data_IF_290521126162
#
_entry.id   IF_290521126162
#
_cell.length_a   1.000
_cell.length_b   1.000
_cell.length_c   1.000
_cell.angle_alpha   90.00
_cell.angle_beta   90.00
_cell.angle_gamma   90.00
#
_symmetry.space_group_name_H-M   'P 1'
#
loop_
_entity.id
_entity.type
_entity.pdbx_description
1 polymer ?
#
# COMPACT_ATOMS: atom_id res chain seq x y z
N UNK A 1 -11.73 -0.57 -15.79
CA UNK A 1 -12.07 0.75 -14.76
C UNK A 1 -11.56 0.50 -13.64
N UNK A 2 -10.62 0.10 -12.90
CA UNK A 2 -10.53 -0.34 -11.54
C UNK A 2 -10.07 1.24 -10.51
N UNK A 3 -11.25 0.36 -9.79
CA UNK A 3 -11.43 1.84 -8.18
C UNK A 3 -10.49 1.28 -7.40
N UNK A 4 -9.66 1.73 -6.78
CA UNK A 4 -8.88 1.55 -5.52
C UNK A 4 -9.40 2.43 -4.73
N UNK A 5 -10.64 1.75 -3.81
CA UNK A 5 -11.28 2.30 -2.84
C UNK A 5 -10.50 2.09 -1.66
N UNK A 6 -9.97 3.87 -1.35
CA UNK A 6 -9.39 3.48 0.26
C UNK A 6 -10.52 3.40 1.41
N UNK A 7 -10.05 2.78 2.96
CA UNK A 7 -11.08 2.88 3.32
C UNK A 7 -10.44 4.21 4.29
N UNK A 8 -11.34 4.77 4.35
CA UNK A 8 -11.40 5.82 4.99
C UNK A 8 -12.45 6.22 5.84
N UNK A 9 -12.12 5.91 7.27
CA UNK A 9 -13.30 5.78 8.05
C UNK A 9 -13.49 7.34 8.42
N UNK A 10 -14.94 7.70 7.90
CA UNK A 10 -15.79 9.27 8.54
C UNK A 10 -16.62 8.76 10.01
N UNK A 11 -16.71 8.63 10.86
CA UNK A 11 -17.52 8.53 11.72
C UNK A 11 -18.68 10.13 12.02
N UNK A 12 -19.61 9.96 11.62
CA UNK A 12 -20.72 10.89 12.09
C UNK A 12 -20.60 11.33 13.38
N UNK A 13 -21.04 12.69 13.52
CA UNK A 13 -21.13 13.62 15.03
C UNK A 13 -22.93 13.55 15.18
N UNK A 14 -23.79 13.20 15.68
CA UNK A 14 -25.18 13.63 16.14
C UNK A 14 -25.02 13.74 17.72
N UNK A 15 -24.82 15.28 18.03
CA UNK A 15 -25.82 15.75 19.20
C UNK A 15 -27.11 15.40 19.81
N UNK A 16 -27.30 15.33 20.83
CA UNK A 16 -28.63 15.29 21.67
C UNK A 16 -28.84 16.62 21.94
N UNK A 17 -29.49 17.63 21.55
CA UNK A 17 -30.00 18.70 22.42
C UNK A 17 -30.85 18.34 23.57
N UNK A 18 -30.80 18.89 24.43
CA UNK A 18 -31.36 19.35 26.17
C UNK A 18 -32.31 20.96 26.00
N UNK A 19 -33.73 20.01 25.88
CA UNK A 19 -34.48 21.46 25.83
C UNK A 19 -34.77 21.77 27.33
N UNK A 20 -34.70 23.18 27.31
CA UNK A 20 -34.72 23.57 28.97
C UNK A 20 -36.05 24.71 29.06
N UNK A 21 -36.93 24.49 30.29
CA UNK A 21 -38.04 24.90 30.43
C UNK A 21 -38.34 24.19 32.11
N UNK A 22 -37.90 25.93 32.79
CA UNK A 22 -38.63 25.50 34.02
C UNK A 22 -40.08 26.14 34.14
N UNK A 23 -40.77 26.42 35.51
CA UNK A 23 -40.33 27.45 36.44
C UNK A 23 -39.97 27.25 38.60
N UNK A 24 -39.72 28.29 38.79
CA UNK A 24 -40.01 29.20 40.31
C UNK A 24 -40.09 28.67 41.43
N UNK A 25 -39.36 29.11 42.26
CA UNK A 25 -39.43 29.75 43.73
C UNK A 25 -40.18 29.34 44.36
N UNK A 26 -39.70 28.52 45.57
CA UNK A 26 -39.59 29.96 47.35
C UNK A 26 -39.21 28.43 48.33
N UNK A 27 -38.50 29.40 49.32
CA UNK A 27 -38.36 29.15 50.65
C UNK A 27 -38.72 28.39 51.43
N UNK A 28 -37.60 27.61 52.53
CA UNK A 28 -37.28 28.36 54.26
C UNK A 28 -35.87 28.07 54.80
N UNK A 29 -35.44 28.57 55.97
CA UNK A 29 -34.60 28.36 56.83
C UNK A 29 -33.95 27.02 57.13
N UNK A 30 -32.96 26.57 57.54
CA UNK A 30 -32.48 26.51 58.62
C UNK A 30 -31.22 25.24 58.88
N UNK A 31 -30.08 25.76 59.41
CA UNK A 31 -28.98 24.62 59.90
C UNK A 31 -29.48 23.98 61.68
N UNK A 32 -28.97 23.03 61.92
CA UNK A 32 -27.59 22.77 62.40
C UNK A 32 -26.93 21.53 62.00
N UNK A 33 -25.37 22.11 62.47
CA UNK A 33 -24.15 20.56 62.42
C UNK A 33 -24.44 20.63 64.08
N UNK A 34 -23.25 19.63 64.32
CA UNK A 34 -22.28 18.92 63.27
C UNK A 34 -22.55 16.88 64.24
N UNK A 35 -22.33 16.10 63.16
CA UNK A 35 -21.76 14.74 63.34
C UNK A 35 -20.49 14.41 62.52
N UNK A 36 -19.67 14.01 63.22
CA UNK A 36 -18.35 13.58 62.52
C UNK A 36 -18.60 12.00 61.88
N UNK A 37 -18.60 12.41 60.93
CA UNK A 37 -18.41 11.10 59.99
C UNK A 37 -16.71 11.17 59.49
N UNK A 38 -15.60 10.73 60.08
CA UNK A 38 -14.18 10.64 58.67
C UNK A 38 -14.73 10.34 57.54
N UNK A 39 -13.82 11.01 56.58
CA UNK A 39 -14.09 9.83 55.21
C UNK A 39 -13.85 9.14 55.00
N UNK A 40 -15.30 8.60 54.88
CA UNK A 40 -15.74 7.26 53.96
C UNK A 40 -14.85 6.84 52.75
N UNK A 41 -13.46 6.17 52.96
CA UNK A 41 -12.81 5.78 51.95
C UNK A 41 -13.26 5.59 50.90
N UNK A 42 -13.55 6.40 49.68
CA UNK A 42 -14.13 5.33 48.68
C UNK A 42 -13.39 4.58 47.78
N UNK A 43 -14.17 3.11 47.45
CA UNK A 43 -13.17 2.27 46.84
C UNK A 43 -11.83 3.09 46.19
N UNK A 44 -10.96 2.96 46.17
CA UNK A 44 -9.59 3.80 45.27
C UNK A 44 -10.15 3.18 44.05
N UNK A 45 -11.01 4.04 43.16
CA UNK A 45 -11.39 3.48 41.55
C UNK A 45 -9.81 3.51 40.97
N UNK A 46 -9.43 2.44 40.44
CA UNK A 46 -8.21 2.58 39.11
C UNK A 46 -8.15 4.05 38.51
N UNK A 47 -7.27 4.36 38.30
CA UNK A 47 -6.95 5.35 37.37
C UNK A 47 -7.44 5.14 35.88
N UNK A 48 -8.41 6.33 35.31
CA UNK A 48 -8.91 5.76 34.10
C UNK A 48 -7.95 5.42 33.26
N UNK A 49 -6.69 5.61 32.72
CA UNK A 49 -5.29 5.89 32.55
C UNK A 49 -4.93 3.86 32.89
N UNK A 50 -5.08 3.63 34.02
CA UNK A 50 -4.45 2.17 34.02
C UNK A 50 -5.60 1.38 33.52
N UNK A 51 -6.89 1.91 33.47
CA UNK A 51 -8.17 1.07 32.95
C UNK A 51 -7.39 1.11 31.45
N UNK A 52 -7.49 1.72 30.93
CA UNK A 52 -6.55 2.01 29.21
C UNK A 52 -6.06 1.09 29.13
N UNK A 53 -4.39 0.99 29.31
CA UNK A 53 -4.06 0.17 29.36
C UNK A 53 -4.34 -1.22 29.62
N UNK A 54 -4.86 -1.17 30.45
CA UNK A 54 -5.57 -2.92 30.89
C UNK A 54 -6.53 -3.56 29.93
N UNK A 55 -7.22 -2.75 29.12
CA UNK A 55 -7.67 -3.09 28.08
C UNK A 55 -7.21 -3.32 26.95
N UNK A 56 -6.30 -2.58 26.24
CA UNK A 56 -5.49 -2.40 25.12
C UNK A 56 -4.42 -3.16 25.35
N UNK A 57 -4.11 -3.89 26.75
CA UNK A 57 -3.13 -4.99 26.82
C UNK A 57 -3.71 -6.47 26.62
N UNK A 58 -4.84 -6.21 26.81
CA UNK A 58 -6.12 -7.30 27.02
C UNK A 58 -6.24 -8.16 25.34
N UNK A 59 -6.89 -6.72 24.93
CA UNK A 59 -7.18 -6.62 23.44
C UNK A 59 -6.00 -7.29 22.45
N UNK A 60 -4.64 -6.50 22.37
CA UNK A 60 -3.64 -7.24 22.04
C UNK A 60 -3.20 -8.72 22.38
N UNK A 61 -3.10 -9.06 23.30
CA UNK A 61 -2.90 -10.69 23.52
C UNK A 61 -4.18 -11.27 22.98
N UNK A 62 -5.42 -11.21 23.41
CA UNK A 62 -6.68 -11.84 23.02
C UNK A 62 -6.92 -12.00 21.39
N UNK A 63 -6.55 -10.84 20.20
CA UNK A 63 -6.36 -10.55 19.03
C UNK A 63 -5.24 -11.28 18.81
N UNK A 64 -4.24 -11.45 19.31
CA UNK A 64 -2.90 -12.49 18.91
C UNK A 64 -3.34 -13.85 19.02
N UNK A 65 -4.05 -14.16 20.26
CA UNK A 65 -4.64 -15.76 19.94
C UNK A 65 -5.35 -15.72 18.89
N UNK A 66 -5.89 -15.19 18.98
CA UNK A 66 -7.26 -15.16 17.93
C UNK A 66 -6.44 -15.44 16.53
N UNK A 67 -5.23 -14.14 16.14
CA UNK A 67 -4.86 -14.13 15.19
C UNK A 67 -3.85 -15.58 14.53
N UNK A 68 -3.21 -16.23 15.76
CA UNK A 68 -2.63 -17.20 15.34
C UNK A 68 -3.33 -18.75 15.45
N UNK A 69 -4.90 -18.41 15.99
CA UNK A 69 -5.70 -19.87 15.94
C UNK A 69 -6.12 -19.72 14.10
N UNK A 70 -6.76 -18.78 13.59
CA UNK A 70 -6.76 -18.49 12.40
C UNK A 70 -5.64 -18.85 11.05
N UNK A 71 -4.81 -18.23 11.58
CA UNK A 71 -3.24 -19.01 11.07
C UNK A 71 -3.56 -20.25 10.92
N UNK A 72 -3.11 -21.16 11.71
CA UNK A 72 -3.49 -22.98 11.65
C UNK A 72 -4.79 -23.05 11.51
N UNK A 73 -5.97 -22.46 11.50
CA UNK A 73 -6.84 -22.73 10.81
C UNK A 73 -6.94 -23.16 9.45
N UNK A 74 -6.40 -21.68 8.51
CA UNK A 74 -5.85 -21.87 6.88
C UNK A 74 -5.08 -23.01 7.02
N UNK A 75 -4.36 -22.93 7.38
CA UNK A 75 -3.51 -24.52 7.42
C UNK A 75 -4.10 -25.54 7.04
N UNK A 76 -4.93 -25.87 8.03
CA UNK A 76 -5.90 -27.43 8.03
C UNK A 76 -6.89 -27.13 6.77
N UNK A 77 -7.71 -26.27 6.83
CA UNK A 77 -8.62 -25.24 6.00
C UNK A 77 -8.66 -25.67 4.45
N UNK A 78 -7.13 -24.82 4.14
CA UNK A 78 -7.04 -24.92 2.76
C UNK A 78 -5.73 -24.74 2.71
N UNK A 79 -4.53 -25.07 3.09
CA UNK A 79 -3.19 -25.36 3.15
C UNK A 79 -3.28 -26.65 2.60
N UNK A 80 -3.45 -27.70 3.73
CA UNK A 80 -3.33 -28.81 4.06
C UNK A 80 -3.95 -29.75 2.87
N UNK A 81 -5.18 -29.61 2.78
CA UNK A 81 -6.09 -30.04 1.39
C UNK A 81 -5.42 -29.92 0.00
N UNK A 82 -4.79 -28.61 -0.47
CA UNK A 82 -3.55 -28.64 -1.68
C UNK A 82 -3.02 -29.61 -1.51
N UNK A 83 -2.34 -29.96 -1.06
CA UNK A 83 -1.07 -31.46 -0.94
C UNK A 83 -2.01 -32.77 -1.14
N UNK A 84 -3.00 -32.90 -0.65
CA UNK A 84 -3.83 -34.18 -0.56
C UNK A 84 -4.59 -34.16 -1.63
N UNK A 85 -4.70 -35.71 -2.15
CA UNK A 85 -5.30 -36.34 -3.89
C UNK A 85 -6.76 -35.46 -3.58
N UNK A 86 -7.18 -35.42 -5.55
CA UNK A 86 -8.16 -34.69 -5.11
C UNK A 86 -8.73 -35.59 -6.26
N UNK A 87 -10.31 -35.77 -6.47
CA UNK A 87 -11.02 -36.62 -6.99
C UNK A 87 -12.11 -35.70 -7.51
N UNK A 88 -12.38 -35.10 -8.83
CA UNK A 88 -12.89 -34.56 -9.05
C UNK A 88 -13.56 -34.95 -10.82
N UNK A 89 -15.06 -34.76 -11.30
CA UNK A 89 -15.70 -34.83 -12.52
C UNK A 89 -15.64 -33.49 -13.35
N UNK A 90 -14.27 -33.62 -14.33
CA UNK A 90 -14.84 -32.58 -15.39
C UNK A 90 -15.96 -31.83 -16.37
N UNK A 91 -16.96 -33.27 -16.32
CA UNK A 91 -18.00 -33.02 -16.80
C UNK A 91 -18.91 -33.32 -16.28
N UNK A 92 -19.05 -33.11 -15.17
CA UNK A 92 -20.48 -33.42 -14.32
C UNK A 92 -20.72 -34.28 -13.27
N UNK A 93 -21.43 -34.33 -12.36
CA UNK A 93 -21.81 -35.59 -11.37
C UNK A 93 -21.77 -37.43 -12.46
N UNK A 94 -22.22 -37.03 -13.45
CA UNK A 94 -22.32 -38.36 -14.52
C UNK A 94 -20.54 -38.53 -15.16
N UNK A 95 -19.66 -37.70 -15.15
CA UNK A 95 -18.88 -38.18 -16.14
C UNK A 95 -17.47 -39.02 -15.60
N UNK A 96 -16.38 -39.53 -16.21
CA UNK A 96 -15.48 -40.22 -15.73
C UNK A 96 -14.58 -39.08 -14.46
N UNK A 97 -14.63 -39.70 -13.51
CA UNK A 97 -13.85 -39.79 -12.26
C UNK A 97 -12.06 -39.18 -12.56
N UNK A 98 -11.34 -38.48 -12.62
CA UNK A 98 -10.80 -38.31 -12.60
C UNK A 98 -9.66 -37.76 -11.24
N UNK A 99 -9.19 -38.65 -10.52
CA UNK A 99 -7.77 -38.45 -9.39
C UNK A 99 -6.62 -37.80 -9.49
N UNK A 100 -6.24 -36.44 -8.80
CA UNK A 100 -5.10 -36.49 -9.11
C UNK A 100 -4.26 -36.62 -7.85
N UNK A 101 -3.06 -36.61 -7.32
CA UNK A 101 -2.26 -36.67 -6.02
C UNK A 101 -2.07 -35.81 -5.43
N UNK A 102 -2.13 -34.14 -6.24
CA UNK A 102 -2.18 -33.21 -5.15
C UNK A 102 -3.61 -32.08 -5.90
N UNK A 103 -4.49 -31.60 -4.81
CA UNK A 103 -5.68 -31.21 -5.74
C UNK A 103 -5.08 -29.19 -6.06
N UNK A 104 -3.68 -28.89 -5.73
CA UNK A 104 -3.09 -28.09 -6.69
C UNK A 104 -1.84 -28.25 -7.49
N UNK A 105 -1.49 -27.51 -8.17
CA UNK A 105 0.11 -27.34 -8.66
C UNK A 105 1.20 -27.39 -7.84
N UNK A 106 2.79 -27.42 -7.74
CA UNK A 106 3.38 -26.85 -7.00
C UNK A 106 3.50 -25.13 -6.95
N UNK A 107 3.61 -24.74 -8.41
CA UNK A 107 3.40 -23.26 -8.61
C UNK A 107 2.47 -22.83 -8.21
N UNK A 108 1.03 -23.16 -8.49
CA UNK A 108 -0.33 -23.08 -7.35
C UNK A 108 -0.05 -22.94 -5.94
N UNK A 109 0.46 -23.72 -5.29
CA UNK A 109 0.52 -24.00 -3.33
C UNK A 109 1.39 -23.07 -3.66
N UNK A 110 2.79 -22.79 -4.33
CA UNK A 110 3.72 -21.50 -4.19
C UNK A 110 3.69 -20.40 -4.09
N UNK A 111 2.42 -19.82 -5.39
CA UNK A 111 2.31 -18.38 -5.18
C UNK A 111 1.00 -18.45 -4.36
N UNK A 112 -0.02 -19.03 -3.87
CA UNK A 112 -0.97 -19.04 -2.87
C UNK A 112 -0.61 -18.89 -1.38
N UNK A 113 0.42 -19.14 -1.05
CA UNK A 113 0.71 -20.07 0.47
C UNK A 113 2.37 -18.79 0.83
N UNK A 114 2.59 -18.41 -0.28
CA UNK A 114 4.16 -18.09 0.00
C UNK A 114 4.08 -17.05 1.48
N UNK A 115 5.00 -17.73 2.14
CA UNK A 115 5.51 -17.03 3.51
C UNK A 115 4.41 -17.01 4.51
N UNK A 116 3.70 -17.98 4.59
CA UNK A 116 2.57 -18.33 5.50
C UNK A 116 2.76 -18.92 6.73
N UNK A 117 4.05 -19.94 6.37
CA UNK A 117 5.00 -21.18 7.27
C UNK A 117 5.37 -20.12 8.22
N UNK A 118 6.60 -19.36 7.77
CA UNK A 118 7.18 -18.58 8.48
C UNK A 118 6.39 -17.26 9.27
N UNK A 119 5.37 -17.21 9.25
CA UNK A 119 4.60 -16.15 9.97
C UNK A 119 4.00 -16.86 10.79
N UNK A 120 3.43 -18.25 10.29
CA UNK A 120 2.57 -19.00 11.70
C UNK A 120 3.87 -18.98 12.78
N UNK A 121 4.29 -19.74 12.13
CA UNK A 121 6.05 -20.06 13.49
C UNK A 121 6.02 -18.74 14.00
N UNK A 122 6.51 -17.12 13.53
CA UNK A 122 6.90 -16.06 14.00
C UNK A 122 6.14 -16.38 15.30
N UNK A 123 4.44 -16.12 15.07
CA UNK A 123 3.07 -15.17 15.96
C UNK A 123 3.35 -16.83 17.28
N UNK A 124 2.54 -17.84 16.25
CA UNK A 124 2.41 -19.13 17.46
C UNK A 124 3.78 -19.39 18.08
N UNK A 125 5.09 -19.73 17.99
CA UNK A 125 6.32 -20.69 18.24
C UNK A 125 6.63 -18.97 19.61
N UNK A 126 6.59 -17.95 18.91
CA UNK A 126 7.50 -16.85 19.30
C UNK A 126 6.83 -15.85 19.96
N UNK A 127 6.18 -14.78 19.45
CA UNK A 127 5.68 -13.56 19.54
C UNK A 127 4.25 -14.05 20.94
N UNK A 128 3.60 -14.83 20.80
CA UNK A 128 2.41 -14.84 21.36
C UNK A 128 2.70 -15.46 22.89
N UNK A 129 3.62 -16.30 22.97
CA UNK A 129 4.12 -17.08 24.19
C UNK A 129 4.72 -16.01 24.98
N UNK A 130 5.51 -15.40 24.22
CA UNK A 130 6.34 -13.76 24.86
C UNK A 130 5.61 -12.84 25.44
N UNK A 131 4.26 -12.24 24.69
CA UNK A 131 3.64 -11.57 25.25
C UNK A 131 2.48 -12.36 25.99
N UNK A 132 1.97 -13.40 26.20
CA UNK A 132 1.16 -13.92 27.10
C UNK A 132 2.13 -14.10 28.69
N UNK A 133 3.20 -14.55 28.76
CA UNK A 133 4.10 -14.59 29.40
C UNK A 133 4.21 -13.11 30.33
N UNK A 134 4.87 -12.03 29.24
CA UNK A 134 4.65 -10.80 29.20
C UNK A 134 3.65 -9.35 30.65
N UNK A 135 2.48 -10.12 30.58
CA UNK A 135 1.13 -9.92 30.34
C UNK A 135 0.61 -11.02 31.63
N UNK A 136 1.14 -11.67 31.90
CA UNK A 136 0.70 -12.85 32.97
C UNK A 136 0.15 -12.18 34.34
N UNK A 137 0.99 -11.67 35.15
CA UNK A 137 0.49 -10.96 36.32
C UNK A 137 -0.39 -10.36 36.58
N UNK A 138 -0.56 -9.32 35.42
CA UNK A 138 -1.73 -8.32 35.11
C UNK A 138 -3.16 -9.26 34.77
N UNK A 139 -3.15 -10.62 33.93
CA UNK A 139 -4.49 -11.23 33.19
C UNK A 139 -5.36 -11.74 34.24
N UNK A 140 -3.91 -12.09 35.69
CA UNK A 140 -4.22 -13.34 36.48
C UNK A 140 -4.43 -12.76 37.38
N UNK A 141 -4.43 -11.24 38.03
CA UNK A 141 -4.60 -10.58 39.22
C UNK A 141 -5.27 -9.49 39.01
N UNK A 142 -5.39 -9.05 37.96
CA UNK A 142 -6.08 -7.44 37.76
C UNK A 142 -4.97 -6.20 38.07
N UNK A 143 -4.97 -5.23 37.29
CA UNK A 143 -4.43 -4.19 38.20
C UNK A 143 -4.30 -3.81 39.44
N UNK A 144 -2.81 -3.07 39.59
CA UNK A 144 -3.21 -2.71 41.32
C UNK A 144 -4.10 -1.28 41.35
N UNK A 145 -4.32 -0.81 42.83
CA UNK A 145 -4.70 0.48 42.49
C UNK A 145 -3.84 1.57 42.34
N UNK A 146 -2.81 1.63 41.99
CA UNK A 146 -1.51 2.55 41.26
C UNK A 146 -1.67 2.14 39.79
N UNK A 147 -2.11 0.99 39.46
CA UNK A 147 -2.04 1.28 37.82
C UNK A 147 -0.05 0.49 37.86
N UNK A 148 0.64 0.06 38.42
CA UNK A 148 1.62 -0.42 38.45
C UNK A 148 1.82 -1.50 37.45
N UNK A 149 1.05 -2.83 37.73
CA UNK A 149 1.06 -3.54 36.40
C UNK A 149 0.62 -3.55 35.38
N UNK A 150 -0.35 -2.74 35.08
CA UNK A 150 -0.36 -2.57 33.87
C UNK A 150 0.71 -1.69 33.27
N UNK A 151 1.05 -1.04 34.22
CA UNK A 151 2.38 0.08 33.21
C UNK A 151 3.38 -1.19 33.16
N UNK A 152 3.90 -2.09 33.95
CA UNK A 152 4.93 -2.99 33.80
C UNK A 152 4.62 -4.00 32.49
N UNK A 153 3.61 -4.26 32.32
CA UNK A 153 3.29 -5.08 31.30
C UNK A 153 2.95 -4.40 30.15
N UNK A 154 2.59 -2.68 30.04
CA UNK A 154 2.98 -2.17 28.53
C UNK A 154 4.05 -2.38 28.61
N UNK A 155 5.01 -2.04 29.08
CA UNK A 155 6.88 -2.48 28.84
C UNK A 155 7.15 -3.16 28.41
N UNK A 156 6.65 -4.17 29.17
CA UNK A 156 7.19 -5.84 28.61
C UNK A 156 6.88 -6.24 27.45
N UNK A 157 5.35 -5.33 26.95
CA UNK A 157 5.14 -6.40 25.64
C UNK A 157 5.92 -5.27 24.50
N UNK A 158 6.13 -4.20 24.86
CA UNK A 158 6.45 -2.85 24.18
C UNK A 158 8.02 -3.94 23.70
N UNK A 159 9.01 -4.20 24.84
CA UNK A 159 10.13 -4.66 24.45
C UNK A 159 9.95 -6.11 23.64
N UNK A 160 9.23 -6.95 23.78
CA UNK A 160 8.72 -8.46 23.03
C UNK A 160 8.56 -7.65 21.55
N UNK A 161 7.65 -6.39 21.24
CA UNK A 161 7.64 -5.93 19.83
C UNK A 161 8.96 -5.68 19.49
N UNK A 162 9.77 -4.76 20.10
CA UNK A 162 10.57 -4.68 19.95
C UNK A 162 12.05 -5.00 19.33
N UNK A 163 11.93 -6.29 20.19
CA UNK A 163 12.97 -7.38 19.66
C UNK A 163 12.31 -8.53 18.66
N UNK A 164 11.47 -8.50 18.61
CA UNK A 164 10.61 -9.07 17.17
C UNK A 164 10.61 -8.25 15.67
N UNK A 165 10.74 -6.87 16.08
CA UNK A 165 10.67 -6.03 15.12
C UNK A 165 11.20 -6.07 13.84
N UNK A 166 12.48 -6.54 13.68
CA UNK A 166 13.12 -6.81 12.23
C UNK A 166 12.48 -7.93 11.54
N UNK A 167 12.21 -9.09 12.42
CA UNK A 167 11.71 -10.23 11.87
C UNK A 167 10.46 -9.73 10.91
N UNK A 168 9.70 -8.53 11.39
CA UNK A 168 8.22 -8.35 10.63
C UNK A 168 8.51 -7.90 9.02
N UNK A 169 9.96 -7.21 9.12
CA UNK A 169 10.38 -7.71 7.46
C UNK A 169 10.20 -8.56 6.76
N UNK A 170 9.66 -9.77 7.05
CA UNK A 170 9.20 -11.19 6.50
C UNK A 170 7.78 -10.58 5.56
N UNK A 171 7.48 -9.46 6.52
CA UNK A 171 5.59 -8.87 5.73
C UNK A 171 5.44 -8.40 4.12
N UNK A 172 7.09 -7.96 3.87
CA UNK A 172 7.85 -7.41 2.58
C UNK A 172 6.90 -8.31 1.29
N UNK A 173 7.55 -9.61 1.67
CA UNK A 173 7.50 -10.75 0.51
C UNK A 173 6.17 -11.25 0.40
N UNK A 174 5.41 -11.73 1.42
CA UNK A 174 4.37 -12.00 1.72
C UNK A 174 3.25 -10.55 1.24
N UNK A 175 3.11 -9.27 1.69
CA UNK A 175 2.12 -8.46 1.30
C UNK A 175 2.40 -8.17 -0.11
N UNK A 176 3.65 -8.45 -0.88
CA UNK A 176 3.83 -8.83 -2.65
C UNK A 176 3.28 -9.81 -3.28
N UNK A 177 3.23 -10.97 -2.59
CA UNK A 177 2.72 -11.85 -3.14
C UNK A 177 0.83 -12.07 -2.85
N UNK A 178 0.38 -11.65 -1.52
CA UNK A 178 -0.63 -11.69 -1.00
C UNK A 178 -2.21 -11.38 -2.31
N UNK A 179 -1.34 -9.84 -3.14
CA UNK A 179 -2.21 -9.42 -4.38
C UNK A 179 -2.39 -10.54 -5.16
N UNK A 180 -1.44 -11.33 -5.64
CA UNK A 180 -1.25 -11.98 -6.95
C UNK A 180 -2.23 -13.14 -6.14
N UNK A 181 -2.44 -13.46 -4.97
CA UNK A 181 -2.96 -14.56 -4.61
C UNK A 181 -4.16 -14.55 -4.76
N UNK A 182 -4.83 -13.26 -4.11
CA UNK A 182 -6.32 -12.65 -4.26
C UNK A 182 -6.79 -12.61 -5.34
N UNK A 183 -5.81 -11.75 -6.39
CA UNK A 183 -6.49 -11.89 -8.07
C UNK A 183 -6.12 -13.17 -8.81
N UNK A 184 -5.75 -14.33 -8.37
CA UNK A 184 -5.89 -15.65 -8.72
C UNK A 184 -6.72 -16.29 -8.29
N UNK A 185 -6.87 -15.87 -6.97
CA UNK A 185 -8.93 -16.92 -6.24
C UNK A 185 -9.61 -16.19 -7.12
N UNK A 186 -9.64 -15.01 -7.21
CA UNK A 186 -10.87 -14.26 -8.43
C UNK A 186 -10.75 -15.00 -9.57
N UNK A 187 -9.84 -15.40 -10.29
CA UNK A 187 -9.69 -16.04 -11.66
C UNK A 187 -10.43 -17.32 -11.26
N UNK A 188 -10.09 -17.83 -9.83
CA UNK A 188 -10.61 -19.02 -10.01
C UNK A 188 -12.42 -19.36 -9.66
N UNK A 189 -12.18 -18.35 -8.83
CA UNK A 189 -13.92 -18.23 -8.59
C UNK A 189 -14.77 -17.66 -9.85
N UNK A 190 -14.33 -16.81 -10.92
CA UNK A 190 -15.26 -16.47 -11.81
C UNK A 190 -14.62 -17.43 -12.99
N UNK A 191 -14.24 -18.40 -13.46
CA UNK A 191 -13.55 -19.42 -13.91
C UNK A 191 -13.03 -18.77 -15.62
N UNK A 192 -12.49 -17.71 -15.19
CA UNK A 192 -12.13 -16.55 -16.39
C UNK A 192 -10.84 -17.31 -16.83
N UNK A 193 -10.80 -16.54 -17.73
CA UNK A 193 -8.90 -17.39 -18.16
C UNK A 193 -8.28 -19.00 -17.97
N UNK A 194 -9.26 -19.85 -17.80
CA UNK A 194 -9.42 -21.38 -17.13
C UNK A 194 -9.41 -22.38 -18.40
N UNK A 195 -8.77 -23.24 -18.38
CA UNK A 195 -9.00 -23.90 -19.04
C UNK A 195 -10.36 -24.72 -18.61
N UNK A 196 -11.65 -25.61 -19.01
CA UNK A 196 -12.66 -26.24 -18.80
C UNK A 196 -12.10 -27.52 -17.11
N UNK A 197 -10.95 -28.33 -17.47
CA UNK A 197 -10.54 -29.01 -16.73
C UNK A 197 -9.88 -28.31 -15.43
N UNK A 198 -9.07 -27.36 -15.55
CA UNK A 198 -8.46 -26.32 -14.74
C UNK A 198 -9.74 -25.71 -13.25
N UNK A 199 -10.42 -25.17 -14.32
CA UNK A 199 -11.82 -24.52 -13.84
C UNK A 199 -12.40 -25.59 -12.53
N UNK A 200 -12.57 -27.20 -13.41
CA UNK A 200 -13.51 -28.05 -12.68
C UNK A 200 -12.75 -28.75 -11.35
N UNK A 201 -10.98 -28.18 -11.92
CA UNK A 201 -10.54 -28.53 -11.03
C UNK A 201 -10.11 -27.90 -9.27
N UNK A 202 -10.30 -26.62 -9.62
CA UNK A 202 -10.01 -25.34 -8.53
C UNK A 202 -11.35 -25.25 -7.92
N UNK A 203 -12.52 -25.53 -8.71
CA UNK A 203 -14.03 -25.41 -7.65
C UNK A 203 -14.00 -27.08 -7.23
N UNK A 204 -13.81 -28.13 -7.40
CA UNK A 204 -14.12 -29.20 -7.00
C UNK A 204 -12.87 -28.76 -5.23
N UNK A 205 -11.76 -28.31 -5.51
CA UNK A 205 -10.89 -28.19 -4.59
C UNK A 205 -11.33 -27.09 -3.42
N UNK A 206 -12.32 -26.28 -4.02
CA UNK A 206 -12.55 -24.93 -2.98
C UNK A 206 -14.16 -25.62 -2.30
N UNK A 207 -14.67 -26.46 -3.06
CA UNK A 207 -15.30 -27.09 -2.42
C UNK A 207 -15.32 -27.91 -1.13
N UNK A 208 -14.39 -29.00 -1.90
CA UNK A 208 -13.54 -30.22 -0.55
C UNK A 208 -12.95 -29.27 0.68
N UNK A 209 -12.64 -27.61 0.77
CA UNK A 209 -12.37 -26.88 1.42
C UNK A 209 -13.19 -26.54 2.15
N UNK A 210 -14.54 -25.94 1.63
CA UNK A 210 -15.75 -25.43 2.53
C UNK A 210 -16.39 -26.70 2.94
N UNK A 211 -16.18 -27.88 2.60
CA UNK A 211 -16.74 -29.03 3.55
C UNK A 211 -16.00 -29.97 4.64
N UNK A 212 -15.09 -28.54 4.64
CA UNK A 212 -14.42 -29.46 6.37
C UNK A 212 -14.44 -29.02 6.96
N UNK A 213 -14.83 -29.83 8.50
CA UNK A 213 -15.25 -29.24 9.62
C UNK A 213 -14.67 -28.07 10.75
N UNK A 214 -13.81 -27.70 10.20
CA UNK A 214 -12.61 -26.81 10.99
C UNK A 214 -13.00 -25.47 10.18
N UNK A 215 -13.69 -25.31 9.10
CA UNK A 215 -14.30 -24.23 7.89
C UNK A 215 -15.07 -23.31 8.99
N UNK A 216 -14.62 -22.33 9.12
CA UNK A 216 -15.25 -20.95 9.56
C UNK A 216 -15.91 -20.38 8.56
N UNK A 217 -16.13 -19.02 9.05
CA UNK A 217 -17.23 -18.36 8.74
C UNK A 217 -16.43 -16.89 7.60
N UNK A 218 -14.85 -17.42 7.76
CA UNK A 218 -13.81 -16.67 6.95
C UNK A 218 -13.66 -17.52 5.62
N UNK A 219 -13.91 -17.04 4.46
CA UNK A 219 -13.69 -17.38 3.08
C UNK A 219 -12.00 -17.42 3.21
N UNK A 220 -11.34 -18.31 1.74
CA UNK A 220 -10.25 -17.56 1.34
C UNK A 220 -9.47 -16.50 1.16
N UNK A 221 -10.32 -15.57 0.70
CA UNK A 221 -9.71 -14.39 0.56
C UNK A 221 -9.47 -13.81 1.99
N UNK A 222 -10.53 -14.00 3.16
CA UNK A 222 -10.51 -13.42 4.38
C UNK A 222 -9.08 -13.73 4.73
N UNK A 223 -8.70 -15.21 4.86
CA UNK A 223 -7.16 -15.85 5.51
C UNK A 223 -6.28 -15.21 4.51
N UNK A 224 -5.72 -14.99 3.24
CA UNK A 224 -5.12 -14.33 2.71
C UNK A 224 -4.52 -12.83 3.32
N UNK A 225 -5.88 -12.09 3.49
CA UNK A 225 -5.62 -11.05 4.13
C UNK A 225 -4.86 -10.76 5.54
N UNK A 226 -5.42 -11.49 6.49
CA UNK A 226 -5.06 -11.54 8.00
C UNK A 226 -3.65 -10.89 8.38
N UNK A 227 -2.71 -11.74 7.61
CA UNK A 227 -1.69 -11.49 7.67
C UNK A 227 -1.06 -9.51 7.31
N UNK A 228 -1.57 -8.78 6.37
CA UNK A 228 -1.66 -7.51 6.03
C UNK A 228 -1.90 -6.61 6.94
N UNK A 229 -3.29 -7.12 7.26
CA UNK A 229 -4.15 -6.56 8.60
C UNK A 229 -2.90 -6.25 9.90
N UNK A 230 -2.18 -7.24 10.30
CA UNK A 230 -2.25 -7.56 11.47
C UNK A 230 -1.09 -6.33 12.03
N UNK A 231 -0.03 -6.10 11.00
CA UNK A 231 1.02 -4.94 11.65
C UNK A 231 0.27 -3.99 11.71
N UNK A 232 -0.56 -3.41 10.92
CA UNK A 232 -1.50 -1.98 11.20
C UNK A 232 -2.25 -1.95 11.96
N UNK A 233 -2.60 -3.53 12.88
CA UNK A 233 -3.35 -3.33 13.94
C UNK A 233 -2.81 -2.91 15.27
N UNK A 234 -1.12 -3.77 15.22
CA UNK A 234 -0.03 -3.09 15.84
C UNK A 234 0.31 -2.28 16.44
N UNK A 235 0.19 -1.32 15.28
CA UNK A 235 0.43 0.30 15.43
C UNK A 235 -0.51 0.71 16.13
N UNK A 236 -2.00 0.35 16.04
CA UNK A 236 -3.11 1.32 16.23
C UNK A 236 -2.89 0.86 18.22
N UNK A 237 -2.88 -0.45 18.08
CA UNK A 237 -3.00 -1.00 19.81
C UNK A 237 -1.72 -0.04 20.78
N UNK A 238 -0.47 0.06 20.05
CA UNK A 238 0.66 0.65 20.52
C UNK A 238 0.35 1.96 20.84
N UNK A 239 -0.49 2.54 19.80
CA UNK A 239 -0.77 3.94 19.63
C UNK A 239 -1.51 4.90 20.95
N UNK A 240 -2.62 3.28 21.07
CA UNK A 240 -3.79 3.76 22.19
C UNK A 240 -2.99 3.29 23.47
N UNK A 241 -1.92 2.37 23.45
CA UNK A 241 -0.79 2.09 24.54
C UNK A 241 -0.31 3.09 24.97
N UNK A 242 0.34 3.73 24.17
CA UNK A 242 1.11 5.24 24.25
C UNK A 242 0.13 6.52 25.21
N UNK A 243 -0.73 7.03 24.64
CA UNK A 243 -1.76 7.74 24.63
C UNK A 243 -2.15 7.66 26.29
N UNK A 244 -2.26 6.22 26.76
CA UNK A 244 -2.14 5.48 28.13
C UNK A 244 -1.37 5.40 29.10
N UNK A 245 -0.30 5.58 28.84
CA UNK A 245 0.65 5.14 29.29
C UNK A 245 1.90 6.50 29.66
N UNK A 246 1.95 7.23 31.15
CA UNK A 246 2.39 8.10 31.74
C UNK A 246 3.90 7.85 30.43
N UNK A 247 4.96 8.88 30.14
CA UNK A 247 6.33 8.96 29.47
C UNK A 247 7.05 8.66 31.16
N UNK A 248 8.01 8.07 30.06
CA UNK A 248 9.04 7.54 31.02
C UNK A 248 9.98 8.39 32.25
N UNK A 249 10.27 8.54 33.35
CA UNK A 249 11.38 9.35 34.08
C UNK A 249 12.67 9.80 32.71
N UNK A 250 12.83 10.84 33.59
CA UNK A 250 14.35 11.30 32.68
C UNK A 250 14.90 10.06 32.94
N UNK A 251 15.99 10.04 31.62
CA UNK A 251 17.17 9.01 31.58
C UNK A 251 16.81 7.72 31.78
N UNK A 252 15.25 7.20 31.59
CA UNK A 252 14.91 5.77 31.36
C UNK A 252 14.44 6.20 29.79
N UNK A 253 14.54 4.62 29.72
CA UNK A 253 14.09 4.60 28.02
C UNK A 253 12.89 4.14 27.87
N UNK A 254 12.14 4.56 26.64
CA UNK A 254 11.28 4.40 26.16
C UNK A 254 10.86 3.43 25.48
N UNK A 255 10.19 2.26 25.63
CA UNK A 255 10.09 1.09 25.46
C UNK A 255 8.62 1.15 24.62
N UNK A 256 7.62 1.70 24.67
CA UNK A 256 6.58 1.87 24.32
C UNK A 256 6.59 3.13 22.85
N UNK A 257 6.95 3.86 22.92
CA UNK A 257 7.34 5.07 22.03
C UNK A 257 8.09 4.46 20.83
N UNK A 258 9.28 3.50 21.55
CA UNK A 258 10.05 2.40 20.78
C UNK A 258 9.33 1.72 19.85
N UNK A 259 8.75 1.03 20.32
CA UNK A 259 8.33 0.35 19.88
C UNK A 259 6.97 0.30 18.79
N UNK A 260 6.27 1.50 18.81
CA UNK A 260 5.69 2.31 18.26
C UNK A 260 6.38 2.83 16.47
N UNK A 261 7.39 3.10 16.95
CA UNK A 261 8.23 3.94 15.93
C UNK A 261 8.62 3.07 15.36
N UNK A 262 8.98 1.97 15.93
CA UNK A 262 9.47 0.62 14.63
C UNK A 262 8.88 -0.29 14.22
N UNK A 263 7.62 -0.27 14.90
CA UNK A 263 6.30 -0.77 14.11
C UNK A 263 6.08 -0.08 12.50
N UNK A 264 5.99 1.50 13.20
CA UNK A 264 5.56 2.40 11.81
C UNK A 264 6.77 2.17 11.05
N UNK A 265 8.49 2.24 11.22
CA UNK A 265 9.46 2.19 10.15
C UNK A 265 9.11 0.56 9.22
N UNK A 266 8.29 -0.33 9.98
CA UNK A 266 8.35 -1.61 9.39
C UNK A 266 7.17 -1.38 8.21
N UNK A 267 6.19 -0.77 8.53
CA UNK A 267 4.95 -0.67 7.79
C UNK A 267 5.29 -0.01 6.56
N UNK A 268 5.88 1.29 6.98
CA UNK A 268 6.91 2.03 5.55
C UNK A 268 7.35 1.37 4.58
N UNK A 269 8.35 0.32 5.13
CA UNK A 269 9.53 -0.47 4.85
C UNK A 269 8.51 -1.38 3.72
N UNK A 270 7.52 -2.10 4.48
CA UNK A 270 6.27 -3.22 3.59
C UNK A 270 6.20 -2.41 2.13
N UNK A 271 5.03 -0.89 2.76
CA UNK A 271 4.67 -0.64 1.61
C UNK A 271 5.61 0.08 0.35
N UNK A 272 6.96 0.29 0.65
CA UNK A 272 7.69 1.08 -0.13
C UNK A 272 8.55 -0.17 -0.84
N UNK A 273 8.55 -1.48 -0.26
CA UNK A 273 8.97 -2.87 -1.22
C UNK A 273 7.81 -3.40 -2.29
N UNK A 274 7.00 -3.15 -1.60
CA UNK A 274 5.47 -3.62 -2.40
C UNK A 274 5.43 -2.69 -3.30
N UNK A 275 5.44 -1.36 -3.29
CA UNK A 275 5.46 -0.31 -4.81
C UNK A 275 6.81 -0.55 -5.31
N UNK A 276 7.88 -0.62 -4.83
CA UNK A 276 9.02 -1.12 -5.63
C UNK A 276 8.88 -2.61 -6.58
N UNK A 277 8.61 -3.70 -6.14
CA UNK A 277 7.91 -5.11 -6.86
C UNK A 277 6.64 -4.36 -8.04
N UNK A 278 5.75 -3.54 -7.77
CA UNK A 278 5.06 -3.76 -8.37
C UNK A 278 5.64 -2.50 -9.66
N UNK A 279 6.22 -1.63 -9.10
CA UNK A 279 6.94 -0.51 -9.96
C UNK A 279 7.66 -1.60 -11.13
N UNK A 280 8.47 -2.43 -10.49
CA UNK A 280 9.67 -3.52 -11.15
C UNK A 280 9.09 -4.29 -12.36
N UNK A 281 7.33 -4.73 -11.68
CA UNK A 281 6.75 -5.81 -12.88
C UNK A 281 6.08 -4.42 -14.17
N UNK A 282 5.89 -3.19 -13.47
CA UNK A 282 5.48 -2.47 -14.71
C UNK A 282 6.17 -2.37 -15.98
N UNK A 283 7.78 -1.80 -15.17
CA UNK A 283 8.54 -1.89 -16.28
C UNK A 283 9.01 -3.17 -17.13
N UNK A 284 8.93 -4.50 -16.30
CA UNK A 284 8.86 -5.75 -17.02
C UNK A 284 8.23 -5.75 -18.44
N UNK A 285 6.57 -5.86 -17.84
CA UNK A 285 5.51 -5.77 -18.93
C UNK A 285 6.04 -4.57 -20.21
N UNK A 286 6.50 -3.45 -19.58
CA UNK A 286 6.58 -2.23 -20.96
C UNK A 286 7.86 -2.57 -21.59
N UNK A 287 9.04 -3.37 -20.84
CA UNK A 287 10.33 -3.84 -21.38
C UNK A 287 10.05 -5.06 -22.61
N UNK A 288 8.68 -5.92 -22.11
CA UNK A 288 8.07 -6.84 -23.25
C UNK A 288 7.11 -6.51 -24.82
N UNK A 289 6.59 -5.34 -24.17
CA UNK A 289 5.72 -4.65 -24.83
C UNK A 289 6.55 -4.02 -26.05
N UNK A 290 7.56 -2.73 -25.42
CA UNK A 290 8.10 -2.09 -26.29
C UNK A 290 8.79 -2.68 -27.55
N UNK A 291 8.82 -2.62 -28.65
CA UNK A 291 9.87 -3.58 -29.49
C UNK A 291 11.12 -2.40 -29.80
N UNK A 292 12.02 -2.26 -28.42
CA UNK A 292 13.45 -2.11 -28.52
C UNK A 292 14.51 -2.07 -29.66
N UNK A 293 13.91 -2.71 -30.65
CA UNK A 293 14.75 -3.48 -31.98
C UNK A 293 14.74 -2.18 -33.35
N UNK A 294 15.95 -1.45 -33.49
CA UNK A 294 16.33 -1.48 -34.62
C UNK A 294 16.80 -2.73 -35.37
N UNK A 295 16.49 -3.32 -36.80
CA UNK A 295 16.45 -4.76 -36.85
C UNK A 295 18.12 -5.16 -36.94
N UNK A 296 19.18 -4.57 -36.74
CA UNK A 296 20.47 -4.69 -37.48
C UNK A 296 21.92 -4.98 -36.29
N UNK A 297 21.11 -4.85 -34.66
CA UNK A 297 22.28 -5.28 -33.51
C UNK A 297 21.52 -6.19 -32.40
N UNK A 298 22.43 -7.43 -32.42
CA UNK A 298 22.49 -8.75 -32.10
C UNK A 298 22.70 -8.13 -30.12
N UNK A 299 22.14 -8.56 -29.11
CA UNK A 299 21.92 -9.08 -27.85
C UNK A 299 21.81 -7.65 -27.61
N UNK A 300 21.18 -6.86 -26.61
CA UNK A 300 20.71 -6.41 -25.48
C UNK A 300 19.40 -6.40 -25.07
N UNK A 301 18.99 -7.42 -23.38
CA UNK A 301 18.15 -7.20 -22.63
C UNK A 301 17.34 -5.72 -22.60
N UNK A 302 16.44 -5.38 -22.97
CA UNK A 302 15.32 -3.80 -23.12
C UNK A 302 15.90 -3.73 -22.45
N UNK A 303 16.58 -2.22 -22.64
CA UNK A 303 17.41 -1.42 -21.97
C UNK A 303 16.37 -0.81 -20.51
N UNK A 304 15.00 -0.66 -20.72
CA UNK A 304 14.00 -0.31 -19.79
C UNK A 304 14.42 -0.58 -18.30
N UNK A 305 15.10 -2.63 -18.64
CA UNK A 305 14.61 -3.05 -17.25
C UNK A 305 16.14 -2.80 -16.92
N UNK A 306 16.66 -1.82 -15.60
CA UNK A 306 17.38 -1.77 -15.26
C UNK A 306 17.15 -2.20 -13.37
N UNK A 307 18.70 -2.53 -12.63
CA UNK A 307 18.52 -2.60 -11.07
C UNK A 307 18.04 -1.56 -10.66
N UNK A 308 18.47 -0.39 -10.83
CA UNK A 308 18.19 1.17 -10.10
C UNK A 308 16.97 2.05 -11.13
N UNK A 309 16.64 1.27 -11.83
CA UNK A 309 15.03 1.88 -12.84
C UNK A 309 13.80 1.63 -12.00
N UNK A 310 13.40 2.70 -11.40
CA UNK A 310 12.17 2.99 -11.12
C UNK A 310 11.02 3.75 -11.94
N UNK A 311 9.82 2.66 -12.37
CA UNK A 311 8.68 3.22 -12.95
C UNK A 311 7.97 4.37 -11.87
N UNK A 312 8.45 5.95 -12.85
CA UNK A 312 7.49 7.04 -11.67
C UNK A 312 6.13 7.33 -12.04
N UNK A 313 5.61 7.63 -13.77
CA UNK A 313 4.67 7.36 -13.97
C UNK A 313 4.55 6.82 -15.32
N UNK A 314 2.99 6.85 -15.74
CA UNK A 314 2.77 6.05 -17.05
C UNK A 314 1.92 6.56 -17.60
N UNK A 315 1.41 6.58 -19.10
CA UNK A 315 -0.08 6.80 -19.41
C UNK A 315 0.24 7.33 -20.89
N UNK A 316 -1.24 7.38 -21.14
CA UNK A 316 -1.12 7.88 -22.88
C UNK A 316 -1.40 9.59 -22.92
N UNK A 317 -0.62 9.55 -24.01
CA UNK A 317 -0.16 11.48 -24.69
C UNK A 317 0.25 11.37 -26.13
N UNK A 318 -0.76 12.54 -26.00
CA UNK A 318 -0.78 13.09 -27.76
C UNK A 318 0.84 13.65 -28.28
N UNK A 319 1.71 13.15 -28.91
CA UNK A 319 3.00 14.15 -28.52
C UNK A 319 2.80 14.45 -30.06
N UNK A 320 2.62 15.99 -30.22
CA UNK A 320 1.89 16.63 -30.76
C UNK A 320 3.34 17.26 -31.50
N UNK A 321 4.24 17.99 -31.33
CA UNK A 321 5.13 18.80 -32.30
C UNK A 321 6.31 17.93 -30.91
N UNK A 322 7.65 18.64 -31.72
CA UNK A 322 8.99 18.58 -31.67
C UNK A 322 9.60 19.38 -32.43
N UNK A 323 10.47 20.82 -31.83
CA UNK A 323 11.35 21.51 -32.55
C UNK A 323 12.43 22.26 -31.60
N UNK A 324 13.09 23.12 -32.54
CA UNK A 324 14.44 23.90 -31.88
C UNK A 324 13.73 25.48 -31.62
N UNK A 325 14.00 25.76 -30.04
CA UNK A 325 13.10 27.16 -29.85
C UNK A 325 14.85 27.63 -30.29
N UNK A 326 14.87 29.06 -31.11
CA UNK A 326 15.89 29.77 -31.55
C UNK A 326 16.04 30.51 -30.13
N UNK A 327 17.29 30.21 -29.67
CA UNK A 327 17.83 30.96 -28.34
C UNK A 327 18.07 32.33 -28.70
N UNK A 328 17.34 33.39 -27.93
CA UNK A 328 17.79 34.73 -28.13
C UNK A 328 19.34 35.04 -28.01
N UNK A 329 19.88 35.03 -28.81
CA UNK A 329 21.17 35.62 -29.14
C UNK A 329 21.05 37.12 -28.01
N UNK A 330 21.51 37.00 -27.04
CA UNK A 330 21.45 38.42 -26.33
C UNK A 330 22.32 39.20 -27.17
N UNK A 331 21.85 41.01 -27.68
CA UNK A 331 21.93 41.60 -28.15
C UNK A 331 23.40 42.19 -27.94
N UNK A 332 24.47 41.95 -28.15
CA UNK A 332 25.80 42.50 -28.62
C UNK A 332 25.65 44.72 -27.83
N UNK A 333 26.78 44.08 -27.01
CA UNK A 333 26.81 45.95 -26.75
C UNK A 333 27.13 46.78 -27.73
N UNK A 334 25.89 47.73 -27.26
CA UNK A 334 26.13 48.58 -28.35
C UNK A 334 27.27 49.91 -27.87
N UNK A 335 28.25 49.99 -28.51
CA UNK A 335 29.06 51.34 -28.70
C UNK A 335 28.20 52.27 -29.20
N UNK A 336 28.37 53.57 -28.48
CA UNK A 336 27.77 54.87 -28.99
C UNK A 336 28.24 55.66 -29.81
N UNK A 337 27.82 56.01 -31.32
CA UNK A 337 27.33 57.14 -31.39
C UNK A 337 26.43 57.56 -32.88
N UNK A 338 25.35 58.14 -32.50
CA UNK A 338 24.65 59.14 -33.65
C UNK A 338 24.16 58.35 -34.84
N UNK A 339 22.92 59.43 -35.41
CA UNK A 339 21.84 59.80 -34.58
C UNK A 339 20.70 59.42 -36.11
N UNK A 340 19.28 59.08 -34.91
CA UNK A 340 17.75 58.84 -35.64
C UNK A 340 17.55 58.75 -36.93
N UNK A 341 17.46 57.69 -37.44
CA UNK A 341 17.21 57.65 -38.83
C UNK A 341 15.45 56.85 -38.56
N UNK A 342 14.30 57.69 -39.14
CA UNK A 342 13.23 57.02 -38.78
C UNK A 342 12.99 55.49 -38.83
N UNK A 343 12.03 55.03 -38.33
CA UNK A 343 10.81 54.03 -38.32
C UNK A 343 11.29 52.52 -39.27
N UNK A 344 11.61 51.92 -39.09
CA UNK A 344 10.99 50.30 -39.52
C UNK A 344 11.20 49.58 -38.20
N UNK A 345 10.13 48.68 -38.00
CA UNK A 345 9.79 47.69 -36.87
C UNK A 345 10.46 46.68 -37.36
N UNK A 346 11.50 46.35 -37.22
CA UNK A 346 11.87 45.12 -37.93
C UNK A 346 11.61 43.52 -36.91
N UNK A 347 10.34 43.23 -36.86
CA UNK A 347 10.04 41.96 -36.47
C UNK A 347 10.98 40.91 -36.84
N UNK A 348 12.25 40.61 -36.40
CA UNK A 348 12.91 39.88 -36.15
C UNK A 348 11.54 38.42 -35.87
N UNK A 349 10.98 37.70 -37.66
CA UNK A 349 10.63 36.72 -37.36
C UNK A 349 11.75 35.70 -36.88
N UNK A 350 11.56 35.28 -35.70
CA UNK A 350 12.50 34.35 -34.90
C UNK A 350 11.59 32.97 -35.80
N UNK A 351 12.28 32.50 -36.97
CA UNK A 351 11.66 31.42 -37.82
C UNK A 351 11.50 29.72 -36.26
N UNK A 352 10.53 29.57 -36.45
CA UNK A 352 10.18 28.70 -35.08
C UNK A 352 10.24 27.26 -36.05
N UNK A 353 11.15 26.34 -36.00
CA UNK A 353 10.92 24.80 -36.57
C UNK A 353 10.49 24.03 -35.91
N UNK A 354 9.38 24.21 -35.69
CA UNK A 354 8.57 23.27 -34.72
C UNK A 354 8.09 21.97 -35.67
N UNK A 355 8.37 21.30 -35.86
CA UNK A 355 8.14 19.80 -36.72
C UNK A 355 6.86 19.26 -35.83
N UNK A 356 5.77 19.23 -36.59
CA UNK A 356 4.22 18.26 -36.09
C UNK A 356 4.64 17.04 -36.38
N UNK A 357 4.37 16.07 -35.07
CA UNK A 357 4.63 14.91 -35.08
C UNK A 357 3.34 13.68 -34.77
N UNK A 358 2.05 14.55 -34.18
CA UNK A 358 0.94 14.07 -34.48
C UNK A 358 0.70 12.56 -34.24
N UNK A 359 1.69 11.83 -32.59
CA UNK A 359 0.97 10.60 -32.27
C UNK A 359 0.48 10.46 -31.30
N UNK A 360 -0.20 9.52 -31.31
CA UNK A 360 -0.69 8.77 -29.82
C UNK A 360 -0.05 7.34 -29.15
N UNK A 361 0.87 8.44 -28.27
CA UNK A 361 1.93 7.42 -27.76
C UNK A 361 1.66 7.27 -25.94
N UNK A 362 2.37 5.88 -25.81
CA UNK A 362 2.24 5.43 -24.07
C UNK A 362 3.65 6.43 -23.91
N UNK A 363 3.55 7.30 -23.10
CA UNK A 363 4.85 7.69 -21.95
C UNK A 363 4.77 7.06 -20.77
N UNK A 364 6.56 6.46 -20.99
CA UNK A 364 6.78 5.43 -19.47
C UNK A 364 7.56 6.43 -19.10
N UNK A 365 7.85 7.30 -17.87
CA UNK A 365 8.83 7.90 -16.91
C UNK A 365 9.27 6.88 -15.86
N UNK A 366 10.87 7.17 -16.16
CA UNK A 366 11.42 6.36 -15.25
C UNK A 366 12.11 7.47 -14.22
N UNK A 367 12.79 6.94 -13.38
CA UNK A 367 13.50 8.29 -12.68
C UNK A 367 14.43 9.02 -13.42
N UNK A 368 15.30 8.26 -14.14
CA UNK A 368 16.52 8.56 -15.01
C UNK A 368 15.73 9.14 -16.28
N UNK A 369 14.65 8.44 -17.09
CA UNK A 369 14.42 8.51 -18.34
C UNK A 369 12.76 8.36 -18.83
N UNK A 370 12.52 9.10 -19.18
CA UNK A 370 11.09 9.21 -20.41
C UNK A 370 11.11 8.27 -21.44
N UNK A 371 10.35 7.69 -22.14
CA UNK A 371 10.29 6.55 -23.12
C UNK A 371 8.92 7.05 -23.80
N UNK A 372 8.70 7.32 -25.14
CA UNK A 372 7.64 7.50 -25.69
C UNK A 372 7.40 6.20 -26.95
N UNK A 373 6.32 5.68 -26.75
CA UNK A 373 6.25 4.38 -27.80
C UNK A 373 4.60 3.89 -28.60
N UNK A 374 4.91 4.57 -29.92
CA UNK A 374 3.36 4.40 -30.34
C UNK A 374 2.83 3.38 -30.64
N UNK A 375 1.51 2.90 -31.22
CA UNK A 375 1.34 2.24 -31.45
C UNK A 375 1.57 1.56 -32.99
N UNK A 376 2.09 -0.04 -32.99
CA UNK A 376 2.37 -0.39 -34.36
C UNK A 376 1.29 -0.64 -34.96
N UNK A 377 0.64 -0.23 -36.06
CA UNK A 377 -0.13 -0.30 -36.79
C UNK A 377 -0.98 -1.63 -37.06
N UNK A 378 -2.37 -1.47 -36.36
CA UNK A 378 -3.25 -2.46 -36.04
C UNK A 378 -4.05 -3.03 -34.78
N UNK A 379 -3.46 -3.39 -33.87
CA UNK A 379 -3.66 -3.88 -32.40
C UNK A 379 -4.10 -2.83 -31.64
N UNK A 380 -4.72 -2.32 -30.98
CA UNK A 380 -4.43 -1.49 -29.47
C UNK A 380 -3.65 -1.60 -27.82
N UNK A 381 -3.62 -0.86 -27.45
CA UNK A 381 -2.68 -0.84 -26.35
C UNK A 381 -2.59 -2.26 -26.04
N UNK A 382 -2.59 -3.28 -26.28
CA UNK A 382 -3.07 -4.26 -26.36
C UNK A 382 -1.62 -5.10 -27.25
N UNK A 383 -1.25 -4.75 -27.99
CA UNK A 383 -0.30 -5.14 -29.14
C UNK A 383 0.98 -4.87 -29.07
N UNK A 384 1.94 -5.00 -29.74
CA UNK A 384 3.31 -4.68 -29.48
C UNK A 384 3.58 -3.29 -30.04
N UNK A 385 4.71 -2.41 -29.08
CA UNK A 385 4.76 -0.77 -29.51
C UNK A 385 5.92 -0.55 -29.51
N UNK A 386 5.81 0.35 -30.89
CA UNK A 386 6.85 0.65 -31.58
C UNK A 386 7.71 2.19 -30.66
N UNK A 387 8.98 2.24 -30.26
CA UNK A 387 9.80 2.94 -30.14
C UNK A 387 9.55 4.14 -30.65
N UNK A 388 8.99 5.28 -30.56
CA UNK A 388 9.20 6.88 -30.94
C UNK A 388 10.14 7.67 -30.54
N UNK A 389 10.64 7.77 -28.79
CA UNK A 389 11.37 8.24 -28.53
C UNK A 389 12.35 7.83 -27.35
N UNK A 390 13.08 8.24 -26.87
CA UNK A 390 13.98 8.19 -25.29
C UNK A 390 14.87 9.86 -25.25
N UNK A 391 14.07 9.89 -24.26
CA UNK A 391 14.53 11.60 -23.04
C UNK A 391 14.97 11.34 -21.92
N UNK A 392 16.36 11.33 -21.54
CA UNK A 392 17.30 11.24 -20.30
C UNK A 392 16.61 12.59 -19.67
N UNK A 393 16.19 12.23 -18.35
CA UNK A 393 15.72 13.43 -17.46
C UNK A 393 17.30 14.36 -16.76
N UNK A 394 18.39 13.83 -17.11
CA UNK A 394 19.42 14.72 -17.14
C UNK A 394 19.72 15.83 -18.23
N UNK A 395 18.70 15.86 -19.13
CA UNK A 395 19.21 16.25 -20.78
C UNK A 395 17.65 17.15 -20.33
N UNK A 396 17.03 17.18 -19.32
CA UNK A 396 15.67 17.81 -19.35
C UNK A 396 15.97 19.12 -18.80
N UNK A 397 15.11 19.94 -19.04
CA UNK A 397 14.93 21.23 -18.70
C UNK A 397 13.50 21.03 -17.54
N UNK A 398 12.90 21.68 -17.18
CA UNK A 398 11.46 22.04 -15.77
C UNK A 398 10.64 21.88 -16.87
N UNK A 399 9.47 21.01 -16.40
CA UNK A 399 8.63 20.84 -17.43
C UNK A 399 7.63 21.93 -16.78
N UNK A 400 6.30 22.28 -17.65
CA UNK A 400 5.37 23.54 -17.40
C UNK A 400 4.46 22.75 -18.04
N UNK A 401 2.95 23.41 -18.05
CA UNK A 401 1.83 22.90 -18.20
C UNK A 401 1.68 24.52 -19.30
N UNK A 402 1.30 24.36 -20.52
CA UNK A 402 0.77 25.17 -21.36
C UNK A 402 -0.55 25.03 -22.13
N UNK A 403 -1.14 25.59 -22.08
CA UNK A 403 -3.06 25.73 -22.86
C UNK A 403 -3.48 24.51 -22.42
N UNK A 404 -3.68 24.55 -20.97
CA UNK A 404 -4.35 24.20 -19.92
C UNK A 404 -3.68 22.51 -19.88
N UNK A 405 -4.27 21.69 -20.98
CA UNK A 405 -3.53 20.25 -21.01
C UNK A 405 -2.27 19.84 -21.95
N UNK A 406 -1.38 20.46 -22.11
CA UNK A 406 -0.07 20.37 -22.75
C UNK A 406 1.13 20.56 -22.00
N UNK A 407 2.16 19.61 -21.36
CA UNK A 407 2.67 19.53 -21.14
C UNK A 407 4.12 19.94 -21.75
N UNK A 408 4.95 20.93 -21.48
CA UNK A 408 5.76 21.22 -22.48
C UNK A 408 7.17 21.08 -21.39
N UNK A 409 7.98 20.86 -22.27
CA UNK A 409 9.54 20.68 -21.72
C UNK A 409 10.62 20.51 -22.63
N UNK A 410 11.79 21.34 -22.34
CA UNK A 410 12.93 20.99 -23.25
C UNK A 410 14.00 19.89 -23.23
N UNK A 411 14.87 19.52 -24.14
CA UNK A 411 15.50 18.31 -23.76
C UNK A 411 16.67 18.35 -25.31
N UNK A 412 17.63 18.30 -24.84
CA UNK A 412 18.67 18.51 -26.18
C UNK A 412 18.71 19.59 -26.93
N UNK A 413 18.14 20.76 -26.79
CA UNK A 413 18.16 21.68 -27.63
C UNK A 413 16.87 21.73 -28.05
N UNK A 414 16.32 21.18 -27.61
CA UNK A 414 14.63 20.75 -28.94
C UNK A 414 13.37 20.74 -27.72
N UNK A 415 12.20 21.52 -28.10
CA UNK A 415 11.22 21.47 -26.91
C UNK A 415 9.78 20.32 -27.52
N UNK A 416 9.58 19.85 -26.40
CA UNK A 416 8.53 18.74 -26.81
C UNK A 416 7.09 18.95 -25.87
N UNK A 417 6.17 18.80 -27.14
CA UNK A 417 4.63 18.96 -27.15
C UNK A 417 4.44 18.15 -26.52
N UNK A 418 3.50 17.43 -25.30
CA UNK A 418 2.86 16.55 -24.92
C UNK A 418 1.29 16.77 -24.74
N UNK A 419 0.36 16.51 -25.26
CA UNK A 419 -1.08 16.93 -24.56
C UNK A 419 -1.45 15.59 -24.03
N UNK A 420 -2.06 15.88 -22.76
CA UNK A 420 -2.81 14.73 -22.26
C UNK A 420 -4.57 15.16 -22.31
N UNK A 421 -5.79 14.55 -21.39
CA UNK A 421 -6.86 14.91 -21.73
C UNK A 421 -7.34 15.97 -20.92
N UNK A 422 -6.88 15.52 -19.33
CA UNK A 422 -7.05 16.65 -18.30
C UNK A 422 -5.97 17.50 -17.84
N UNK A 423 -6.23 19.20 -18.11
CA UNK A 423 -5.16 20.03 -16.82
C UNK A 423 -5.07 19.03 -15.58
N UNK A 424 -5.38 18.40 -15.12
CA UNK A 424 -5.06 17.36 -13.71
C UNK A 424 -3.90 16.16 -13.87
N UNK A 425 -4.53 16.05 -15.26
CA UNK A 425 -3.57 14.73 -15.58
C UNK A 425 -2.23 15.53 -16.28
N UNK A 426 -1.95 17.14 -16.71
CA UNK A 426 -0.76 17.66 -17.15
C UNK A 426 -0.07 18.10 -16.09
N UNK A 427 -0.96 18.20 -14.68
CA UNK A 427 -0.29 18.56 -13.39
C UNK A 427 0.16 17.88 -13.06
N UNK A 428 0.04 16.24 -12.57
CA UNK A 428 0.41 15.41 -12.72
C UNK A 428 1.86 14.94 -13.30
N UNK A 429 1.89 15.08 -14.23
CA UNK A 429 2.80 14.43 -15.29
C UNK A 429 4.28 15.71 -15.22
N UNK A 430 3.97 16.81 -15.12
CA UNK A 430 5.02 18.05 -14.42
C UNK A 430 5.60 17.82 -13.49
N UNK A 431 4.70 17.58 -12.02
CA UNK A 431 5.04 17.15 -11.10
C UNK A 431 5.92 15.93 -10.88
N UNK A 432 5.93 14.74 -11.98
CA UNK A 432 6.51 13.63 -11.92
C UNK A 432 7.99 14.02 -13.03
N UNK A 433 7.55 14.87 -13.68
CA UNK A 433 9.15 15.33 -14.13
C UNK A 433 10.04 16.19 -13.59
N UNK A 434 9.27 17.40 -13.16
CA UNK A 434 10.29 17.79 -11.91
C UNK A 434 10.55 17.47 -10.38
#
# INVERSE_FOLDING_TARGET
MGLCSFISSTFCTSKPEIDTTGPQTADYLSHPTPATHGPISRPSLLSEKAIGRTHVITELVCSERTYVNLLVEFEKVYIDPAYHPLTYSPHGKLGPKITLDTALTPEERKLMFKGHEEIVRLHGAFILPELEKATQDLLKAGDDTQGCRSAKAAMRISKVICAYAECFKMYSAYSAACEWATKRLGQWVDGRDLTKADKARVQAYLLQCKTNKAHSQIDMTGYLLLPVQRLTRYRMLLEHLESNTPAPPAGHRDFVGEALNRISTILLYVNEYKREVDSRRRLCHWADQIQLSHPSSTTTPSSLVQPHRILVREGPVNFIARGIMARHLDPEEELPDSPKGRGSQREEKVSRQVGAVDKHCMAVLCHDILVLADKAEGDGWKGKLGLVDVVRLSAMGKARVEHGNVVVFEAYEVTYYLQVDTTEIAKGWVEAIN
#
